data_IF_460467868600
#
_entry.id   IF_460467868600
#
_cell.length_a   1.000
_cell.length_b   1.000
_cell.length_c   1.000
_cell.angle_alpha   90.00
_cell.angle_beta   90.00
_cell.angle_gamma   90.00
#
_symmetry.space_group_name_H-M   'P 1'
#
loop_
_entity.id
_entity.type
_entity.pdbx_description
1 polymer ?
#
# COMPACT_ATOMS: atom_id res chain seq x y z
N UNK A 1 1.50 16.91 20.35
CA UNK A 1 2.15 17.04 18.56
C UNK A 1 0.52 17.55 17.66
N UNK A 2 0.85 18.47 16.80
CA UNK A 2 0.19 19.00 15.75
C UNK A 2 -0.46 17.44 14.95
N UNK A 3 -1.61 17.05 14.71
CA UNK A 3 -1.86 16.11 13.97
C UNK A 3 -2.03 16.35 12.72
N UNK A 4 -0.98 16.20 11.68
CA UNK A 4 -1.05 16.75 10.08
C UNK A 4 -1.31 15.95 9.23
N UNK A 5 -1.33 14.66 9.27
CA UNK A 5 -1.61 13.43 8.91
C UNK A 5 0.25 13.08 7.62
N UNK A 6 -0.41 11.98 6.73
CA UNK A 6 1.20 11.52 6.07
C UNK A 6 1.38 12.85 5.15
N UNK A 7 2.32 13.50 5.75
CA UNK A 7 3.36 14.67 4.55
C UNK A 7 4.00 13.62 3.48
N UNK A 8 4.38 14.51 2.12
CA UNK A 8 5.15 13.96 1.32
C UNK A 8 6.57 14.30 1.93
N UNK A 9 7.05 12.69 1.81
CA UNK A 9 8.95 12.98 2.36
C UNK A 9 9.49 12.47 1.25
N UNK A 10 10.29 12.95 0.68
CA UNK A 10 11.04 13.27 -0.84
C UNK A 10 12.80 12.81 -0.21
N UNK A 11 13.64 11.88 -0.71
CA UNK A 11 14.97 11.84 -0.56
C UNK A 11 15.54 11.63 -2.34
N UNK A 12 16.78 11.66 -2.31
CA UNK A 12 17.80 11.14 -3.31
C UNK A 12 16.88 9.99 -4.25
N UNK A 13 16.29 9.63 -3.25
CA UNK A 13 15.98 7.58 -4.06
C UNK A 13 14.21 7.33 -3.97
N UNK A 14 13.90 7.84 -2.86
CA UNK A 14 12.39 7.53 -2.37
C UNK A 14 11.73 8.59 -2.36
N UNK A 15 10.45 8.48 -2.72
CA UNK A 15 9.43 9.27 -2.27
C UNK A 15 8.37 8.64 -1.65
N UNK A 16 7.86 8.98 -0.26
CA UNK A 16 6.93 8.53 0.57
C UNK A 16 6.22 9.55 0.59
N UNK A 17 4.58 9.03 0.28
CA UNK A 17 3.24 9.75 -0.33
C UNK A 17 1.97 9.45 0.41
N UNK A 18 1.23 9.76 0.23
CA UNK A 18 -0.37 9.04 0.33
C UNK A 18 -0.72 7.95 -0.71
N UNK A 19 -1.22 6.94 -0.17
CA UNK A 19 -1.79 6.35 -1.02
C UNK A 19 -3.10 6.70 -2.47
N UNK A 20 -2.99 6.56 -3.45
CA UNK A 20 -3.93 7.13 -4.32
C UNK A 20 -4.74 5.56 -5.22
N UNK A 21 -5.65 5.62 -5.66
CA UNK A 21 -6.44 4.21 -6.08
C UNK A 21 -5.74 3.48 -7.37
N UNK A 22 -4.70 4.44 -7.84
CA UNK A 22 -4.02 4.27 -9.32
C UNK A 22 -2.62 2.92 -8.56
N UNK A 23 -2.58 3.38 -7.02
CA UNK A 23 -1.80 2.57 -6.79
C UNK A 23 -2.27 0.86 -6.16
N UNK A 24 -3.47 0.87 -6.53
CA UNK A 24 -3.79 -0.47 -6.45
C UNK A 24 -2.76 -1.83 -7.35
N UNK A 25 -2.80 -1.30 -8.46
CA UNK A 25 -2.12 -2.41 -9.72
C UNK A 25 -0.84 -2.56 -8.90
N UNK A 26 0.36 -1.61 -8.80
CA UNK A 26 1.56 -2.09 -8.18
C UNK A 26 1.10 -2.58 -6.68
N UNK A 27 0.65 -2.05 -6.21
CA UNK A 27 0.28 -3.35 -4.09
C UNK A 27 -0.32 -4.57 -4.56
N UNK A 28 -1.06 -5.01 -5.75
CA UNK A 28 -1.43 -6.21 -5.76
C UNK A 28 -0.55 -6.63 -6.39
N UNK A 29 0.12 -6.55 -7.39
CA UNK A 29 1.01 -7.32 -8.64
C UNK A 29 2.33 -7.40 -7.61
N UNK A 30 2.82 -6.27 -6.57
CA UNK A 30 4.15 -6.59 -5.91
C UNK A 30 4.07 -7.24 -4.61
N UNK A 31 2.93 -7.19 -3.80
CA UNK A 31 2.69 -7.35 -2.53
C UNK A 31 1.46 -8.34 -1.90
N UNK A 32 0.48 -7.40 -2.20
CA UNK A 32 -1.17 -7.49 -1.68
C UNK A 32 -1.28 -8.88 -1.78
N UNK A 33 -1.29 -9.53 -2.98
CA UNK A 33 -2.00 -10.98 -3.47
C UNK A 33 -0.96 -11.74 -3.08
N UNK A 34 0.13 -11.85 -2.41
CA UNK A 34 1.19 -12.74 -2.28
C UNK A 34 1.02 -13.64 -0.87
N UNK A 35 0.68 -14.52 -0.14
CA UNK A 35 0.48 -14.89 1.07
C UNK A 35 1.78 -15.35 1.43
N UNK A 36 3.05 -15.06 0.93
CA UNK A 36 4.30 -15.25 1.50
C UNK A 36 4.99 -13.72 2.00
N UNK A 37 4.17 -12.71 1.45
CA UNK A 37 4.67 -11.20 1.89
C UNK A 37 3.63 -10.82 2.88
N UNK A 38 3.12 -12.17 3.89
CA UNK A 38 2.29 -11.76 4.51
C UNK A 38 2.26 -12.14 6.00
N UNK A 39 3.20 -12.45 6.14
CA UNK A 39 3.79 -13.06 7.41
C UNK A 39 2.95 -12.39 8.95
N UNK A 40 3.25 -10.71 8.72
CA UNK A 40 3.10 -10.23 9.84
C UNK A 40 2.16 -9.10 9.62
N UNK A 41 1.05 -9.24 9.02
CA UNK A 41 -0.07 -8.36 9.05
C UNK A 41 -1.67 -9.90 9.35
N UNK A 42 -2.18 -8.29 9.31
CA UNK A 42 -3.57 -9.31 10.03
C UNK A 42 -4.50 -9.70 8.73
N UNK A 43 -4.51 -9.17 7.77
CA UNK A 43 -5.30 -9.66 6.30
C UNK A 43 -4.77 -11.14 5.88
N UNK A 44 -5.85 -11.63 5.03
CA UNK A 44 -5.72 -12.69 4.28
C UNK A 44 -4.98 -11.75 2.97
N UNK A 45 -4.52 -12.63 1.36
CA UNK A 45 -3.92 -11.87 0.49
C UNK A 45 -4.99 -11.77 -0.10
N UNK A 46 -5.33 -10.98 -0.64
CA UNK A 46 -6.17 -9.87 -1.89
C UNK A 46 -6.37 -11.12 -3.15
N UNK A 47 -7.53 -11.35 -3.19
CA UNK A 47 -7.70 -12.32 -4.23
C UNK A 47 -8.28 -11.13 -6.07
N UNK A 48 -7.72 -10.04 -6.26
CA UNK A 48 -8.06 -9.50 -6.98
C UNK A 48 -7.73 -7.86 -6.69
N UNK A 49 -7.66 -7.07 -7.58
CA UNK A 49 -7.30 -5.53 -7.60
C UNK A 49 -8.36 -5.07 -7.03
N UNK A 50 -9.38 -5.01 -7.05
CA UNK A 50 -10.71 -4.43 -6.50
C UNK A 50 -10.63 -4.92 -5.10
N UNK A 51 -10.19 -5.53 -4.16
CA UNK A 51 -10.11 -5.56 -3.16
C UNK A 51 -9.04 -4.62 -2.78
N UNK A 52 -8.07 -4.66 -3.38
CA UNK A 52 -7.03 -3.72 -3.21
C UNK A 52 -6.96 -2.60 -3.03
N UNK A 53 -8.05 -2.28 -4.16
CA UNK A 53 -8.21 -0.87 -4.58
C UNK A 53 -9.54 -0.30 -3.15
N UNK A 54 -9.65 -0.58 -2.96
CA UNK A 54 -11.13 -0.86 -1.51
C UNK A 54 -10.20 -0.63 -0.57
N UNK A 55 -8.47 -1.16 -0.30
CA UNK A 55 -8.26 -0.58 0.88
C UNK A 55 -7.08 0.52 1.21
N UNK A 56 -6.92 1.16 -0.02
CA UNK A 56 -6.59 2.86 -0.48
C UNK A 56 -7.52 3.61 -0.03
#
# INVERSE_FOLDING_TARGET
MKAIGTQMLQTERLILRRFVESDAEAMFQNWASSAENLTYVTWDPHPDVELTRNSI
#
